data_IF_337091451735
#
_entry.id   IF_337091451735
#
_cell.length_a   1.000
_cell.length_b   1.000
_cell.length_c   1.000
_cell.angle_alpha   90.00
_cell.angle_beta   90.00
_cell.angle_gamma   90.00
#
_symmetry.space_group_name_H-M   'P 1'
#
loop_
_entity.id
_entity.type
_entity.pdbx_description
1 polymer ?
#
# COMPACT_ATOMS: atom_id res chain seq x y z
N UNK A 1 -22.82 28.98 15.88
CA UNK A 1 -22.59 28.32 15.06
C UNK A 1 -21.32 26.86 15.74
N UNK A 2 -21.68 25.54 15.84
CA UNK A 2 -20.65 25.09 16.14
C UNK A 2 -19.98 24.13 14.98
N UNK A 3 -18.30 24.43 15.34
CA UNK A 3 -17.63 24.41 14.71
C UNK A 3 -17.25 22.73 14.74
N UNK A 4 -16.82 21.96 14.11
CA UNK A 4 -16.56 20.31 13.99
C UNK A 4 -14.82 20.60 14.29
N UNK A 5 -14.36 20.05 15.08
CA UNK A 5 -13.24 19.65 15.46
C UNK A 5 -12.26 18.51 15.49
N UNK A 6 -11.19 18.10 14.84
CA UNK A 6 -10.78 17.25 14.24
C UNK A 6 -9.49 17.01 15.26
N UNK A 7 -9.71 16.52 16.45
CA UNK A 7 -8.13 16.34 17.26
C UNK A 7 -7.49 14.94 16.58
N UNK A 8 -6.22 15.46 16.33
CA UNK A 8 -5.36 14.06 16.48
C UNK A 8 -5.21 13.49 17.10
N UNK A 9 -4.90 12.36 17.16
CA UNK A 9 -4.57 11.58 18.20
C UNK A 9 -2.64 11.28 18.47
N UNK A 10 -2.84 10.53 20.02
CA UNK A 10 -1.25 10.52 20.33
C UNK A 10 -0.17 10.13 18.73
N UNK A 11 0.77 10.89 18.92
CA UNK A 11 2.08 10.35 18.04
C UNK A 11 1.99 9.09 18.18
N UNK A 12 2.26 8.50 19.07
CA UNK A 12 2.28 6.77 19.39
C UNK A 12 1.17 6.02 18.81
N UNK A 13 0.29 6.73 18.62
CA UNK A 13 -1.25 5.55 18.14
C UNK A 13 -1.06 6.02 16.02
N UNK A 14 -0.66 4.62 15.40
CA UNK A 14 -0.89 4.51 14.18
C UNK A 14 -2.34 5.43 13.42
N UNK A 15 -3.08 5.73 14.15
CA UNK A 15 -4.21 6.35 13.98
C UNK A 15 -3.83 8.01 13.32
N UNK A 16 -3.25 8.15 13.90
CA UNK A 16 -2.61 9.38 13.76
C UNK A 16 -2.06 10.18 12.50
N UNK A 17 -1.32 8.96 12.11
CA UNK A 17 -0.73 8.47 10.81
C UNK A 17 -1.93 8.39 9.95
N UNK A 18 -2.69 7.84 10.00
CA UNK A 18 -3.47 7.61 9.17
C UNK A 18 -4.79 9.36 9.11
N UNK A 19 -4.84 9.44 10.18
CA UNK A 19 -5.19 10.98 10.20
C UNK A 19 -4.83 11.67 9.42
N UNK A 20 -3.61 11.78 9.05
CA UNK A 20 -2.50 12.57 8.42
C UNK A 20 -2.62 12.01 6.74
N UNK A 21 -2.37 10.96 6.61
CA UNK A 21 -2.38 10.48 5.50
C UNK A 21 -3.84 10.84 4.27
N UNK A 22 -5.71 10.89 5.45
CA UNK A 22 -5.96 11.09 4.74
C UNK A 22 -6.02 12.93 4.72
N UNK A 23 -5.77 13.58 5.64
CA UNK A 23 -5.64 15.26 5.32
C UNK A 23 -4.67 15.80 4.14
N UNK A 24 -3.48 14.89 4.26
CA UNK A 24 -2.36 15.24 3.13
C UNK A 24 -2.93 14.52 1.63
N UNK A 25 -3.64 13.70 1.73
CA UNK A 25 -4.01 13.40 0.48
C UNK A 25 -5.13 14.10 -0.43
N UNK A 26 -5.64 15.47 0.56
CA UNK A 26 -6.25 16.07 0.21
C UNK A 26 -5.95 17.45 0.00
N UNK A 27 -4.80 18.01 0.33
CA UNK A 27 -4.02 19.32 0.75
C UNK A 27 -4.12 19.67 -0.76
N UNK A 28 -3.50 19.33 -1.77
CA UNK A 28 -3.64 19.90 -3.11
C UNK A 28 -4.82 20.36 -3.91
N UNK A 29 -6.41 19.90 -3.32
CA UNK A 29 -7.70 20.32 -3.46
C UNK A 29 -8.30 21.03 -3.21
N UNK A 30 -7.57 21.84 -2.28
CA UNK A 30 -8.17 22.46 -1.39
C UNK A 30 -7.84 23.77 -0.98
N UNK A 31 -8.21 24.91 -0.82
CA UNK A 31 -8.24 26.54 -1.12
C UNK A 31 -6.83 26.88 0.21
N UNK A 32 -5.84 27.58 0.02
CA UNK A 32 -4.76 27.87 0.70
C UNK A 32 -5.18 28.28 1.95
N UNK A 33 -6.10 28.94 2.23
CA UNK A 33 -6.61 29.30 3.63
C UNK A 33 -6.75 27.81 4.71
N UNK A 34 -7.95 27.20 4.07
CA UNK A 34 -7.81 25.38 4.72
C UNK A 34 -6.83 24.72 4.83
N UNK A 35 -5.50 24.53 3.49
CA UNK A 35 -4.83 23.74 3.90
C UNK A 35 -3.58 25.06 5.09
N UNK A 36 -3.71 26.07 5.16
CA UNK A 36 -2.50 26.70 6.14
C UNK A 36 -3.40 26.05 7.56
N UNK A 37 -4.77 26.03 7.48
CA UNK A 37 -5.49 25.80 8.90
C UNK A 37 -5.58 24.16 9.36
N UNK A 38 -5.16 23.41 8.46
CA UNK A 38 -4.84 21.89 8.34
C UNK A 38 -3.59 21.35 8.96
N UNK A 39 -2.68 22.72 8.40
CA UNK A 39 -1.13 22.46 8.62
C UNK A 39 -0.78 22.99 10.24
N UNK A 40 -1.07 24.02 10.48
CA UNK A 40 -1.46 24.87 11.48
C UNK A 40 -2.01 23.94 13.01
N UNK A 41 -3.02 23.44 12.57
CA UNK A 41 -3.54 22.44 13.43
C UNK A 41 -3.17 21.07 13.16
N UNK A 42 -2.50 20.76 12.69
CA UNK A 42 -1.06 19.20 12.58
C UNK A 42 -0.16 19.82 13.70
N UNK A 43 0.36 20.52 13.80
CA UNK A 43 1.41 20.85 14.65
C UNK A 43 0.70 21.30 16.23
N UNK A 44 -0.28 22.24 16.04
CA UNK A 44 -1.01 21.94 17.17
C UNK A 44 -2.26 20.84 17.96
N UNK A 45 -2.47 19.78 17.51
CA UNK A 45 -3.11 18.67 17.54
C UNK A 45 -4.51 18.49 16.91
N UNK A 46 -4.92 20.35 16.92
CA UNK A 46 -6.56 20.69 17.05
C UNK A 46 -6.62 21.31 15.55
N UNK A 47 -7.45 20.77 14.89
CA UNK A 47 -7.75 21.31 13.86
C UNK A 47 -9.52 21.57 14.00
N UNK A 48 -9.48 22.90 14.13
CA UNK A 48 -11.17 23.62 14.12
C UNK A 48 -11.50 23.95 12.99
N UNK A 49 -12.83 23.61 12.51
CA UNK A 49 -13.38 24.12 11.28
C UNK A 49 -14.91 24.03 11.27
N UNK A 50 -15.48 25.27 10.38
CA UNK A 50 -16.32 25.51 10.02
C UNK A 50 -17.18 24.26 9.20
N UNK A 51 -18.76 24.26 9.31
CA UNK A 51 -19.17 23.53 8.51
C UNK A 51 -19.29 23.12 7.29
N UNK A 52 -18.59 24.35 6.44
CA UNK A 52 -18.29 24.54 5.19
C UNK A 52 -17.29 24.14 4.69
N UNK A 53 -16.22 24.29 5.57
CA UNK A 53 -14.97 23.81 5.47
C UNK A 53 -14.64 22.58 6.05
N UNK A 54 -15.52 21.89 6.51
CA UNK A 54 -15.67 20.10 6.50
C UNK A 54 -16.23 19.32 5.55
N UNK A 55 -17.72 20.00 5.27
CA UNK A 55 -18.30 19.46 4.16
C UNK A 55 -16.99 19.32 2.47
N UNK A 56 -16.32 20.53 2.82
CA UNK A 56 -15.06 20.84 1.54
C UNK A 56 -13.89 19.50 1.48
N UNK A 57 -13.61 19.30 2.32
CA UNK A 57 -12.42 17.92 3.04
C UNK A 57 -13.14 16.69 3.03
N UNK A 58 -14.65 16.74 3.34
CA UNK A 58 -15.34 14.76 3.04
C UNK A 58 -15.90 15.07 1.98
N UNK A 59 -16.08 15.89 0.95
CA UNK A 59 -16.20 16.16 -0.65
C UNK A 59 -15.07 15.44 -1.17
N UNK A 60 -13.96 16.02 -1.14
CA UNK A 60 -12.77 16.25 -1.50
C UNK A 60 -11.96 14.57 -1.25
N UNK A 61 -12.27 13.98 0.16
CA UNK A 61 -12.24 12.93 0.57
C UNK A 61 -12.91 11.51 0.18
N UNK A 62 -14.53 11.96 -0.16
CA UNK A 62 -14.96 11.13 -1.24
C UNK A 62 -14.33 11.19 -2.27
N UNK A 63 -13.79 11.92 -2.99
CA UNK A 63 -13.87 12.14 -5.00
C UNK A 63 -12.27 11.39 -4.83
N UNK A 64 -11.53 11.31 -3.40
CA UNK A 64 -10.12 10.23 -3.51
C UNK A 64 -10.64 8.33 -3.38
N UNK A 65 -11.49 8.41 -2.08
CA UNK A 65 -11.95 7.28 -2.16
C UNK A 65 -13.16 6.44 -3.25
N UNK A 66 -13.70 7.57 -4.49
CA UNK A 66 -13.99 6.91 -6.08
C UNK A 66 -13.16 6.08 -6.00
N UNK A 67 -11.96 6.78 -6.26
CA UNK A 67 -10.62 6.16 -6.91
C UNK A 67 -10.20 4.95 -6.03
N UNK A 68 -10.31 4.82 -4.92
CA UNK A 68 -10.12 3.60 -3.94
C UNK A 68 -10.35 2.66 -3.57
N UNK A 69 -11.76 2.93 -4.13
CA UNK A 69 -12.67 2.22 -3.44
C UNK A 69 -13.04 0.76 -4.33
N UNK A 70 -12.50 0.21 -5.08
CA UNK A 70 -12.53 -0.69 -6.29
C UNK A 70 -12.70 -1.97 -5.98
N UNK A 71 -13.27 -2.66 -6.38
CA UNK A 71 -13.86 -4.07 -6.27
C UNK A 71 -12.64 -4.85 -5.69
N UNK A 72 -12.63 -5.54 -4.60
CA UNK A 72 -11.68 -6.20 -4.12
C UNK A 72 -10.61 -5.43 -2.94
N UNK A 73 -10.55 -4.52 -3.17
CA UNK A 73 -9.83 -3.44 -2.02
C UNK A 73 -10.05 -4.18 -0.97
N UNK A 74 -8.76 -4.14 0.04
CA UNK A 74 -8.65 -4.71 1.23
C UNK A 74 -9.11 -3.19 2.19
N UNK A 75 -9.93 -4.02 3.15
CA UNK A 75 -10.30 -2.82 4.56
C UNK A 75 -9.44 -3.25 5.71
N UNK A 76 -9.05 -2.46 6.45
CA UNK A 76 -8.81 -2.97 8.34
C UNK A 76 -9.33 -3.83 8.86
N UNK A 77 -8.48 -4.84 9.20
CA UNK A 77 -9.49 -5.92 10.31
C UNK A 77 -10.06 -5.16 11.47
N UNK A 78 -11.18 -5.66 11.65
CA UNK A 78 -11.80 -4.79 13.03
C UNK A 78 -11.95 -5.99 14.00
N UNK A 79 -10.82 -5.54 15.10
CA UNK A 79 -10.67 -6.31 16.87
C UNK A 79 -11.76 -6.65 17.24
N UNK A 80 -11.43 -8.18 18.35
CA UNK A 80 -12.53 -8.01 19.33
C UNK A 80 -12.39 -7.96 20.20
N UNK A 81 -10.89 -8.00 20.92
CA UNK A 81 -10.50 -7.70 22.27
C UNK A 81 -11.13 -5.99 23.03
N UNK A 82 -11.39 -6.04 24.17
CA UNK A 82 -12.20 -5.05 24.75
C UNK A 82 -13.21 -4.18 24.32
N UNK A 83 -13.55 -3.11 24.11
CA UNK A 83 -14.63 -2.81 23.28
C UNK A 83 -14.58 -3.12 22.20
N UNK A 84 -15.52 -4.40 21.56
CA UNK A 84 -15.32 -4.37 20.09
C UNK A 84 -15.35 -3.08 18.93
N UNK A 85 -14.51 -3.42 17.77
CA UNK A 85 -14.08 -2.27 17.42
C UNK A 85 -15.26 -1.94 16.31
N UNK A 86 -16.64 -2.86 15.90
CA UNK A 86 -17.30 -3.04 15.11
C UNK A 86 -18.85 -2.44 15.95
N UNK A 87 -18.62 -2.34 17.71
CA UNK A 87 -19.69 -1.69 18.52
C UNK A 87 -19.65 0.04 18.20
N UNK A 88 -18.10 0.24 18.40
CA UNK A 88 -17.50 1.59 18.29
C UNK A 88 -17.67 2.29 16.94
N UNK A 89 -17.27 1.44 15.74
CA UNK A 89 -17.72 1.92 14.25
C UNK A 89 -19.07 2.14 14.45
N UNK A 90 -20.19 1.34 14.67
CA UNK A 90 -21.74 1.19 15.01
C UNK A 90 -22.16 2.47 15.49
N UNK A 91 -21.70 2.61 16.92
CA UNK A 91 -22.12 3.99 17.72
C UNK A 91 -21.62 5.19 17.38
N UNK A 92 -20.86 5.06 16.51
CA UNK A 92 -20.33 6.69 16.03
C UNK A 92 -21.26 6.64 14.49
N UNK A 93 -21.43 5.72 14.01
CA UNK A 93 -22.54 5.78 12.70
C UNK A 93 -21.81 5.68 11.06
N UNK A 94 -20.54 5.57 11.55
CA UNK A 94 -19.54 4.64 10.45
C UNK A 94 -19.72 3.44 9.84
N UNK A 95 -20.10 2.60 10.43
CA UNK A 95 -21.07 1.24 9.94
C UNK A 95 -22.49 1.13 10.29
N UNK A 96 -23.40 0.69 9.52
CA UNK A 96 -24.79 0.81 9.89
C UNK A 96 -25.33 0.10 11.24
N UNK A 97 -24.92 -1.31 11.45
CA UNK A 97 -25.16 -1.86 12.79
C UNK A 97 -23.57 -2.70 13.15
N UNK A 98 -23.27 -3.14 14.71
CA UNK A 98 -22.46 -4.04 14.71
C UNK A 98 -22.05 -5.65 13.67
N UNK A 99 -23.16 -6.00 12.92
CA UNK A 99 -22.87 -7.13 12.16
C UNK A 99 -22.55 -6.87 10.95
N UNK A 100 -22.53 -5.69 10.49
CA UNK A 100 -21.98 -4.97 9.45
C UNK A 100 -20.44 -5.13 9.33
N UNK A 101 -19.66 -5.09 8.12
CA UNK A 101 -18.09 -5.35 8.11
C UNK A 101 -17.81 -4.01 8.02
N UNK A 102 -16.62 -3.35 8.20
CA UNK A 102 -16.60 -1.97 7.61
C UNK A 102 -15.75 -2.14 5.91
N UNK A 103 -16.65 -1.57 5.51
CA UNK A 103 -16.73 -1.37 3.97
C UNK A 103 -15.95 -0.13 3.20
N UNK A 104 -15.70 -0.05 2.10
CA UNK A 104 -15.59 1.65 1.97
C UNK A 104 -16.17 2.41 1.32
N UNK A 105 -17.51 1.84 0.57
CA UNK A 105 -18.55 2.41 0.38
C UNK A 105 -19.21 2.71 2.05
N UNK A 106 -19.38 2.33 2.84
CA UNK A 106 -20.10 2.97 4.04
C UNK A 106 -19.13 3.83 4.68
N UNK A 107 -17.81 3.78 4.51
CA UNK A 107 -17.21 5.17 5.41
C UNK A 107 -17.57 6.64 4.52
N UNK A 108 -17.58 5.85 3.11
CA UNK A 108 -17.65 7.01 1.82
C UNK A 108 -19.38 7.78 2.41
N UNK A 109 -19.90 6.57 2.69
CA UNK A 109 -21.41 7.38 2.72
C UNK A 109 -21.45 8.17 4.57
N UNK A 110 -20.73 7.88 5.52
CA UNK A 110 -20.34 8.68 6.49
C UNK A 110 -19.94 9.73 6.32
N UNK A 111 -19.06 9.75 5.28
CA UNK A 111 -18.12 11.71 5.02
C UNK A 111 -19.37 12.07 4.70
N UNK A 112 -20.93 11.86 4.20
CA UNK A 112 -21.58 12.52 3.54
C UNK A 112 -22.43 12.69 4.28
N UNK A 113 -23.07 11.65 5.30
CA UNK A 113 -24.20 11.96 5.86
C UNK A 113 -24.27 12.41 7.46
N UNK A 114 -23.43 11.99 8.10
CA UNK A 114 -23.30 12.28 9.36
C UNK A 114 -23.62 13.56 9.84
N UNK A 115 -24.31 13.91 10.67
CA UNK A 115 -24.97 15.24 10.80
C UNK A 115 -23.58 16.06 11.78
N UNK A 116 -23.76 17.06 11.90
CA UNK A 116 -22.79 17.99 12.60
C UNK A 116 -22.75 17.71 14.29
N UNK A 117 -23.53 17.16 14.88
CA UNK A 117 -24.00 17.17 16.65
C UNK A 117 -23.44 15.32 16.35
N UNK A 118 -23.89 14.71 15.38
CA UNK A 118 -23.25 13.15 15.59
C UNK A 118 -21.51 13.05 15.51
N UNK A 119 -21.33 14.13 14.57
CA UNK A 119 -19.64 14.26 14.68
C UNK A 119 -18.77 14.69 15.53
N UNK A 120 -19.89 15.49 16.54
CA UNK A 120 -19.18 15.64 17.57
C UNK A 120 -19.31 15.61 18.87
N UNK A 121 -19.72 14.15 18.66
CA UNK A 121 -19.98 13.01 19.95
C UNK A 121 -18.70 11.86 19.74
N UNK A 122 -18.62 12.27 21.41
CA UNK A 122 -17.75 11.72 22.10
C UNK A 122 -17.58 9.86 21.64
N UNK A 123 -17.03 8.98 21.26
CA UNK A 123 -16.62 7.40 20.93
C UNK A 123 -15.10 7.05 21.60
N UNK A 124 -15.07 5.92 22.21
CA UNK A 124 -14.01 5.55 22.46
C UNK A 124 -12.99 5.14 20.83
N UNK A 125 -11.69 5.05 21.32
CA UNK A 125 -10.88 5.05 19.75
C UNK A 125 -10.76 3.45 19.69
N UNK A 126 -11.14 2.92 18.61
CA UNK A 126 -11.00 2.07 17.82
C UNK A 126 -9.58 1.00 18.24
N UNK A 127 -9.31 -0.24 18.36
CA UNK A 127 -8.10 -0.96 18.86
C UNK A 127 -7.26 -0.81 17.55
N UNK A 128 -7.57 -0.98 16.21
CA UNK A 128 -7.16 -1.02 14.95
C UNK A 128 -6.06 0.23 14.95
N UNK A 129 -6.88 1.64 15.24
CA UNK A 129 -6.01 3.09 15.26
C UNK A 129 -5.23 2.96 16.39
N UNK A 130 -5.03 2.20 17.44
CA UNK A 130 -4.33 2.12 18.86
C UNK A 130 -2.95 1.35 18.62
N UNK A 131 -2.77 1.10 17.51
CA UNK A 131 -1.43 0.30 17.27
C UNK A 131 -0.30 1.24 17.01
N UNK A 132 0.90 0.61 17.69
CA UNK A 132 2.58 1.18 18.06
C UNK A 132 2.66 1.22 19.03
N UNK A 133 1.86 0.25 19.98
CA UNK A 133 2.69 -0.05 21.55
C UNK A 133 2.53 -1.56 21.48
N UNK A 134 3.38 -2.18 21.31
CA UNK A 134 3.72 -3.64 22.13
C UNK A 134 4.08 -2.83 24.00
N UNK A 135 3.20 -2.70 24.69
CA UNK A 135 3.58 -3.39 25.95
C UNK A 135 4.58 -2.65 26.66
N UNK A 136 5.44 -2.02 25.90
CA UNK A 136 6.86 -1.74 27.09
C UNK A 136 6.48 -0.33 27.92
N UNK A 137 5.66 0.19 27.31
CA UNK A 137 4.94 1.70 28.25
C UNK A 137 3.83 1.90 28.82
N UNK A 138 3.95 1.00 29.95
CA UNK A 138 2.51 0.82 31.07
C UNK A 138 1.81 2.48 31.03
N UNK A 139 2.01 3.26 30.53
CA UNK A 139 1.38 5.17 30.47
C UNK A 139 0.33 5.21 29.37
N UNK A 140 -0.65 4.88 29.95
CA UNK A 140 -2.44 5.41 29.13
C UNK A 140 -1.86 6.38 28.12
N UNK A 141 -2.16 5.95 26.65
CA UNK A 141 -2.86 6.62 25.79
C UNK A 141 -3.57 7.74 26.61
N UNK A 142 -3.61 9.05 26.78
CA UNK A 142 -3.97 9.95 27.19
C UNK A 142 -5.45 9.78 26.47
N UNK A 143 -5.71 9.74 25.25
CA UNK A 143 -7.17 9.86 24.37
C UNK A 143 -7.86 8.29 24.13
N UNK A 144 -8.48 8.30 25.49
CA UNK A 144 -9.40 7.13 25.64
C UNK A 144 -10.60 7.12 24.81
N UNK A 145 -11.10 8.32 24.75
CA UNK A 145 -12.39 8.67 23.87
C UNK A 145 -11.68 10.19 22.73
N UNK A 146 -12.81 9.85 21.63
CA UNK A 146 -12.34 11.16 20.55
C UNK A 146 -13.95 11.74 19.60
N UNK A 147 -13.47 12.52 19.16
CA UNK A 147 -14.97 13.11 18.52
C UNK A 147 -15.39 12.20 17.35
N UNK A 148 -16.25 12.22 16.90
CA UNK A 148 -16.62 10.91 15.38
C UNK A 148 -16.12 11.40 14.53
N UNK A 149 -16.13 12.67 14.08
CA UNK A 149 -15.01 13.28 13.31
C UNK A 149 -13.72 12.95 13.10
N UNK A 150 -12.98 13.07 14.22
CA UNK A 150 -11.21 12.47 14.05
C UNK A 150 -10.98 11.10 14.17
N UNK A 151 -12.04 9.98 14.01
CA UNK A 151 -12.43 8.56 13.51
C UNK A 151 -12.73 9.02 12.67
N UNK A 152 -13.69 9.29 11.85
CA UNK A 152 -14.15 9.20 10.92
C UNK A 152 -12.81 9.44 9.57
N UNK A 153 -11.91 10.31 9.81
CA UNK A 153 -11.17 10.88 9.57
C UNK A 153 -9.61 10.02 9.23
N UNK A 154 -9.56 9.41 10.35
CA UNK A 154 -8.42 7.95 11.09
C UNK A 154 -8.93 7.06 10.60
N UNK A 155 -10.37 6.45 10.08
CA UNK A 155 -10.86 5.76 9.78
C UNK A 155 -10.73 5.68 7.93
N UNK A 156 -10.68 7.05 6.88
CA UNK A 156 -10.41 6.81 6.40
C UNK A 156 -9.56 6.82 5.86
N UNK A 157 -8.39 7.20 6.38
CA UNK A 157 -6.88 7.16 6.63
C UNK A 157 -6.35 5.80 6.36
N UNK A 158 -6.98 5.06 7.22
CA UNK A 158 -6.50 3.64 7.33
C UNK A 158 -6.84 2.43 6.15
N UNK A 159 -8.09 3.25 5.19
CA UNK A 159 -8.54 2.43 4.13
C UNK A 159 -7.53 3.43 2.83
N UNK A 160 -7.10 4.12 2.88
CA UNK A 160 -6.38 4.98 1.93
C UNK A 160 -4.88 4.80 2.16
N UNK A 161 -4.09 4.25 2.95
CA UNK A 161 -3.01 3.75 3.56
C UNK A 161 -3.22 2.13 2.63
N UNK A 162 -3.53 1.37 3.25
CA UNK A 162 -4.00 -0.06 3.55
C UNK A 162 -3.64 -0.46 1.65
N UNK A 163 -2.72 -1.03 1.23
CA UNK A 163 -2.72 -1.09 -0.37
C UNK A 163 -2.61 -2.90 -0.14
N UNK A 164 -2.12 -3.40 0.99
CA UNK A 164 -2.26 -5.38 0.53
C UNK A 164 -2.62 -5.85 1.80
N UNK A 165 -3.65 -7.02 1.71
CA UNK A 165 -3.35 -7.90 2.92
C UNK A 165 -2.79 -8.99 2.37
N UNK A 166 -1.93 -10.15 3.29
CA UNK A 166 -1.58 -10.95 2.97
C UNK A 166 -2.08 -12.17 3.68
N UNK A 167 -2.75 -13.16 3.03
CA UNK A 167 -3.17 -14.13 3.72
C UNK A 167 -1.99 -15.95 3.46
N UNK A 168 -2.19 -16.15 4.54
CA UNK A 168 -0.92 -17.41 4.26
C UNK A 168 -1.56 -18.47 5.58
N UNK A 169 -2.68 -19.44 5.09
CA UNK A 169 -3.42 -20.34 5.90
C UNK A 169 -4.51 -19.24 7.15
N UNK A 170 -3.73 -19.49 8.02
CA UNK A 170 -4.80 -18.08 8.98
C UNK A 170 -3.98 -17.01 9.56
N UNK A 171 -2.37 -17.34 9.14
CA UNK A 171 -2.07 -15.62 9.49
C UNK A 171 -2.28 -14.63 8.41
N UNK A 172 -3.02 -13.70 8.60
CA UNK A 172 -2.93 -12.38 7.91
C UNK A 172 -2.25 -11.62 8.67
N UNK A 173 -1.59 -10.32 7.30
CA UNK A 173 -0.63 -9.64 7.42
C UNK A 173 -1.39 -8.37 6.76
N UNK A 174 -1.53 -6.83 7.16
CA UNK A 174 -2.04 -5.99 6.97
C UNK A 174 -0.86 -5.33 6.42
N UNK A 175 -0.71 -4.21 4.96
CA UNK A 175 0.63 -3.82 4.73
C UNK A 175 0.07 -2.41 4.07
N UNK A 176 0.22 -1.32 4.87
CA UNK A 176 -0.01 -0.04 4.87
C UNK A 176 1.11 0.62 4.31
N UNK A 177 0.82 1.62 3.77
CA UNK A 177 2.23 3.24 3.36
C UNK A 177 1.44 4.27 3.39
N UNK A 178 2.35 4.50 4.42
CA UNK A 178 1.99 5.60 5.05
C UNK A 178 2.77 6.52 5.27
N UNK A 179 2.23 8.05 5.30
CA UNK A 179 3.54 9.07 5.24
C UNK A 179 4.01 9.41 6.48
N UNK A 180 5.61 9.56 6.23
CA UNK A 180 6.09 9.88 7.71
C UNK A 180 6.29 11.28 8.34
N UNK A 181 4.93 12.07 7.66
CA UNK A 181 4.43 13.26 8.74
C UNK A 181 5.36 14.90 8.30
N UNK A 182 6.74 14.43 7.26
CA UNK A 182 7.67 15.49 6.72
C UNK A 182 6.58 15.94 5.84
N UNK A 183 7.20 17.42 5.56
CA UNK A 183 6.51 18.51 4.48
C UNK A 183 6.60 17.73 3.43
N UNK A 184 7.30 17.18 3.07
CA UNK A 184 7.70 16.57 1.68
C UNK A 184 6.58 15.35 1.46
N UNK A 185 6.59 14.35 2.22
CA UNK A 185 5.74 13.48 2.37
C UNK A 185 4.07 13.77 2.17
N UNK A 186 3.81 14.88 3.08
CA UNK A 186 2.68 15.87 3.31
C UNK A 186 1.86 15.92 1.84
N UNK A 187 2.84 17.09 1.31
CA UNK A 187 2.70 17.62 -0.38
C UNK A 187 2.88 16.68 -1.34
N UNK A 188 3.89 15.21 -1.05
CA UNK A 188 3.64 13.91 -2.21
C UNK A 188 2.25 13.12 -1.88
N UNK A 189 1.67 13.34 -0.89
CA UNK A 189 0.69 12.12 -0.56
C UNK A 189 -0.64 12.02 -1.73
N UNK A 190 -1.27 12.74 -2.71
CA UNK A 190 -1.85 12.78 -3.47
C UNK A 190 -1.30 12.15 -4.28
N UNK A 191 0.13 12.46 -4.99
CA UNK A 191 0.45 11.99 -6.09
C UNK A 191 0.64 10.60 -5.79
N UNK A 192 1.16 9.99 -4.66
CA UNK A 192 1.44 8.78 -4.52
C UNK A 192 0.19 7.72 -4.40
N UNK A 193 -0.75 8.16 -3.45
CA UNK A 193 -1.98 7.44 -3.46
C UNK A 193 -2.52 7.67 -4.63
N UNK A 194 -2.93 8.75 -5.66
CA UNK A 194 -2.97 8.14 -6.93
C UNK A 194 -2.27 7.32 -7.86
N UNK A 195 -0.87 7.23 -7.50
CA UNK A 195 -0.13 6.60 -8.10
C UNK A 195 -0.75 4.91 -7.92
N UNK A 196 -0.91 4.42 -6.37
CA UNK A 196 -1.48 3.08 -6.30
C UNK A 196 -3.01 3.12 -6.95
N UNK A 197 -3.91 3.74 -6.90
CA UNK A 197 -5.16 3.56 -6.99
C UNK A 197 -6.28 4.36 -8.20
N UNK A 198 -5.30 5.03 -9.38
CA UNK A 198 -5.82 5.35 -10.12
C UNK A 198 -5.76 4.33 -11.44
N UNK A 199 -5.20 3.38 -11.47
CA UNK A 199 -4.95 2.54 -12.27
C UNK A 199 -6.41 1.56 -12.75
N UNK A 200 -6.99 1.58 -14.27
CA UNK A 200 -8.02 0.84 -14.07
C UNK A 200 -7.48 0.32 -15.67
N UNK A 201 -6.35 0.20 -15.98
CA UNK A 201 -5.87 -0.63 -17.28
C UNK A 201 -5.84 -1.93 -16.33
N UNK A 202 -6.51 -2.59 -17.36
CA UNK A 202 -6.10 -4.36 -17.28
C UNK A 202 -5.03 -4.79 -17.17
N UNK A 203 -3.90 -4.16 -18.13
CA UNK A 203 -2.99 -4.35 -17.84
C UNK A 203 -1.78 -4.00 -16.94
N UNK A 204 -2.14 -3.50 -16.04
CA UNK A 204 -1.26 -3.39 -14.77
C UNK A 204 -1.83 -4.02 -13.72
N UNK A 205 -0.96 -4.85 -13.41
CA UNK A 205 -1.46 -5.69 -12.24
C UNK A 205 -1.34 -5.20 -10.74
N UNK A 206 -2.80 -5.01 -9.79
CA UNK A 206 -2.93 -4.49 -8.79
C UNK A 206 -1.76 -4.32 -7.98
N UNK A 207 -1.49 -3.78 -7.08
CA UNK A 207 -0.31 -3.94 -6.04
C UNK A 207 -0.54 -5.19 -5.07
N UNK A 208 -2.01 -5.14 -4.75
CA UNK A 208 -2.10 -6.78 -3.67
C UNK A 208 -2.13 -7.81 -4.55
N UNK A 209 -2.44 -7.90 -5.74
CA UNK A 209 -2.22 -8.99 -6.81
C UNK A 209 -0.90 -9.57 -7.10
N UNK A 210 0.62 -8.41 -7.12
CA UNK A 210 1.97 -8.63 -7.13
C UNK A 210 2.36 -9.28 -5.88
N UNK A 211 2.03 -8.54 -4.94
CA UNK A 211 2.32 -9.18 -3.57
C UNK A 211 2.12 -10.54 -3.30
N UNK A 212 0.92 -10.77 -3.34
CA UNK A 212 0.81 -12.26 -3.24
C UNK A 212 1.14 -13.09 -3.97
N UNK A 213 1.60 -12.90 -5.95
CA UNK A 213 2.16 -13.38 -6.32
C UNK A 213 3.45 -13.89 -5.78
N UNK A 214 4.28 -12.82 -5.45
CA UNK A 214 5.59 -13.19 -5.47
C UNK A 214 5.95 -13.50 -3.71
N UNK A 215 5.25 -13.28 -3.06
CA UNK A 215 5.33 -13.55 -1.67
C UNK A 215 4.71 -14.96 -1.01
N UNK A 216 3.54 -15.27 -1.74
CA UNK A 216 2.72 -16.67 -1.07
C UNK A 216 2.74 -17.59 -2.60
N UNK A 217 2.45 -17.30 -3.63
CA UNK A 217 2.16 -17.95 -4.70
C UNK A 217 3.39 -18.60 -5.05
N UNK A 218 4.47 -17.36 -5.68
CA UNK A 218 5.70 -17.97 -6.08
C UNK A 218 6.91 -18.97 -4.93
N UNK A 219 6.62 -18.32 -3.94
CA UNK A 219 7.37 -19.08 -2.65
C UNK A 219 8.95 -18.95 -3.03
N UNK A 220 9.70 -19.20 -1.46
CA UNK A 220 10.75 -18.89 -2.09
C UNK A 220 11.55 -17.17 -2.18
N UNK A 221 10.47 -16.43 -2.09
CA UNK A 221 11.03 -15.07 -1.26
C UNK A 221 10.43 -14.26 -0.12
N UNK A 222 11.84 -14.24 0.56
CA UNK A 222 11.12 -12.95 2.24
C UNK A 222 10.00 -12.31 2.01
N UNK A 223 9.22 -12.11 2.90
CA UNK A 223 8.10 -11.05 2.83
C UNK A 223 8.44 -9.87 2.51
N UNK A 224 9.24 -9.45 3.05
CA UNK A 224 9.97 -7.82 2.95
C UNK A 224 10.59 -7.81 1.65
N UNK A 225 11.25 -9.09 1.00
CA UNK A 225 11.70 -8.59 -0.27
C UNK A 225 10.82 -8.89 -1.37
N UNK A 226 9.66 -9.46 -1.04
CA UNK A 226 8.72 -9.64 -1.95
C UNK A 226 7.58 -8.30 -1.95
N UNK A 227 7.62 -7.32 -1.20
CA UNK A 227 6.67 -5.78 -1.06
C UNK A 227 7.63 -4.95 -1.49
N UNK A 228 8.91 -5.10 -1.51
CA UNK A 228 9.89 -4.14 -2.54
C UNK A 228 10.34 -4.20 -3.99
N UNK A 229 10.18 -5.49 -4.29
CA UNK A 229 10.23 -6.11 -5.07
C UNK A 229 9.41 -5.72 -6.21
N UNK A 230 7.60 -5.87 -5.28
CA UNK A 230 6.27 -5.95 -6.28
C UNK A 230 6.19 -4.44 -6.09
N UNK A 231 6.94 -3.66 -5.47
CA UNK A 231 6.28 -1.89 -5.66
C UNK A 231 7.24 -1.42 -6.55
N UNK A 232 8.77 -2.31 -6.85
CA UNK A 232 9.37 -1.41 -8.25
C UNK A 232 9.07 -2.13 -9.21
N UNK A 233 8.37 -3.42 -9.35
CA UNK A 233 7.43 -4.09 -10.80
C UNK A 233 6.01 -3.25 -10.86
N UNK A 234 5.30 -2.78 -9.96
CA UNK A 234 4.03 -2.00 -10.14
C UNK A 234 4.36 -0.49 -10.71
N UNK A 235 5.39 0.11 -10.17
CA UNK A 235 6.10 1.35 -10.46
C UNK A 235 6.64 1.22 -12.03
N UNK A 236 7.44 0.24 -12.19
CA UNK A 236 7.70 -0.03 -13.96
C UNK A 236 6.57 -0.21 -14.48
N UNK A 237 5.54 -1.20 -14.14
CA UNK A 237 4.17 -1.07 -15.13
C UNK A 237 3.61 0.05 -15.02
N UNK A 238 3.66 0.87 -14.17
CA UNK A 238 3.20 2.45 -14.27
C UNK A 238 3.83 3.45 -15.64
N UNK A 239 5.22 3.20 -15.34
CA UNK A 239 5.83 3.75 -16.38
C UNK A 239 5.70 3.28 -17.45
N UNK A 240 5.74 2.39 -17.73
CA UNK A 240 5.54 1.70 -19.13
C UNK A 240 3.61 1.82 -19.80
N UNK A 241 3.05 1.91 -18.76
CA UNK A 241 1.56 1.55 -19.37
C UNK A 241 0.34 3.08 -19.22
N UNK A 242 1.35 3.77 -17.91
CA UNK A 242 -0.18 4.46 -17.36
C UNK A 242 0.74 6.08 -17.82
N UNK A 243 0.85 6.39 -19.20
CA UNK A 243 1.40 7.95 -19.91
C UNK A 243 1.02 8.71 -19.10
N UNK A 244 -0.45 8.99 -18.39
CA UNK A 244 -0.74 9.75 -17.35
C UNK A 244 -0.36 10.31 -16.19
N UNK A 245 0.52 9.24 -15.44
CA UNK A 245 0.91 9.23 -14.56
C UNK A 245 2.33 8.84 -14.12
N UNK A 246 3.35 8.99 -15.59
CA UNK A 246 4.46 8.62 -15.51
C UNK A 246 5.06 10.27 -15.08
N UNK A 247 4.36 11.51 -15.15
CA UNK A 247 4.84 12.61 -14.53
C UNK A 247 4.67 12.82 -13.25
N UNK A 248 4.11 11.76 -12.46
CA UNK A 248 3.35 12.15 -11.35
C UNK A 248 4.79 11.39 -10.79
N UNK A 249 5.35 10.15 -11.44
CA UNK A 249 5.99 9.14 -11.00
C UNK A 249 7.73 9.71 -11.11
N UNK A 250 7.74 10.51 -12.03
CA UNK A 250 9.26 11.40 -12.56
C UNK A 250 9.16 12.20 -11.14
N UNK A 251 8.36 13.13 -10.59
CA UNK A 251 8.10 14.02 -9.66
C UNK A 251 8.58 13.48 -8.22
N UNK A 252 7.71 12.03 -8.03
CA UNK A 252 7.89 11.50 -6.40
C UNK A 252 9.50 11.13 -6.47
N UNK A 253 10.08 10.15 -7.91
CA UNK A 253 11.44 9.57 -7.97
C UNK A 253 12.02 11.08 -7.71
N UNK A 254 11.99 12.04 -8.42
CA UNK A 254 13.30 12.83 -8.65
C UNK A 254 13.12 13.91 -7.08
N UNK A 255 11.94 13.71 -6.10
CA UNK A 255 12.42 14.06 -4.51
C UNK A 255 12.63 13.25 -3.85
N UNK A 256 13.25 12.00 -4.23
CA UNK A 256 12.99 10.91 -2.79
C UNK A 256 11.60 10.71 -2.45
N UNK A 257 10.83 10.97 -3.04
CA UNK A 257 9.30 10.92 -2.14
C UNK A 257 8.77 9.18 -1.60
N UNK A 258 9.71 7.99 -2.17
CA UNK A 258 9.21 6.81 -1.61
C UNK A 258 9.69 6.91 -0.17
N UNK A 259 11.01 7.97 -0.14
CA UNK A 259 11.31 7.31 1.22
C UNK A 259 10.58 8.00 2.35
N UNK A 260 10.34 9.01 2.16
CA UNK A 260 8.93 10.13 3.09
C UNK A 260 8.10 8.77 3.64
N UNK A 261 7.85 8.00 2.59
CA UNK A 261 6.72 6.88 3.01
C UNK A 261 7.11 5.53 3.47
N UNK A 262 6.32 5.37 4.93
CA UNK A 262 6.66 3.50 5.75
C UNK A 262 5.51 2.52 5.23
N UNK A 263 6.38 2.02 5.28
CA UNK A 263 6.00 0.60 4.84
C UNK A 263 6.01 -0.37 5.76
N UNK A 264 4.36 -0.25 6.45
CA UNK A 264 3.99 -0.74 7.88
C UNK A 264 3.18 -1.90 7.83
N UNK A 265 4.23 -2.81 8.54
CA UNK A 265 3.39 -4.00 8.65
C UNK A 265 2.79 -4.29 10.04
N UNK A 266 1.04 -4.81 9.67
CA UNK A 266 0.45 -5.07 11.19
C UNK A 266 0.22 -6.75 10.80
N UNK A 267 0.26 -7.30 12.11
CA UNK A 267 -0.27 -9.30 12.19
C UNK A 267 -1.65 -8.94 12.47
N UNK A 268 -2.40 -8.80 11.70
CA UNK A 268 -3.82 -8.97 11.76
C UNK A 268 -4.51 -10.46 11.80
N UNK A 269 -3.80 -11.41 12.33
CA UNK A 269 -4.17 -12.93 12.63
C UNK A 269 -4.91 -12.89 13.56
N UNK A 270 -4.62 -12.29 14.82
CA UNK A 270 -4.95 -12.08 16.30
C UNK A 270 -6.28 -11.38 16.59
N UNK A 271 -6.59 -11.41 17.90
CA UNK A 271 -7.64 -10.52 18.23
C UNK A 271 -7.40 -9.28 18.62
N UNK A 272 -5.99 -8.89 18.53
CA UNK A 272 -5.11 -7.55 18.82
C UNK A 272 -4.33 -7.61 17.45
N UNK A 273 -3.59 -6.16 16.98
CA UNK A 273 -3.33 -6.07 15.98
C UNK A 273 -1.66 -5.81 16.57
N UNK A 274 -0.46 -6.52 15.88
CA UNK A 274 0.56 -6.34 16.50
C UNK A 274 1.55 -5.76 15.60
N UNK A 275 2.22 -4.65 15.66
CA UNK A 275 3.12 -3.86 14.60
C UNK A 275 4.13 -5.34 14.25
N UNK A 276 4.44 -5.87 13.02
CA UNK A 276 5.85 -6.53 12.48
C UNK A 276 6.68 -5.23 12.58
N UNK A 277 6.94 -4.58 11.39
CA UNK A 277 7.51 -3.71 10.92
C UNK A 277 7.25 -2.10 10.62
N UNK A 278 7.84 -1.00 10.27
CA UNK A 278 7.48 0.35 9.89
C UNK A 278 9.35 0.78 9.28
N UNK A 279 9.66 0.58 7.72
CA UNK A 279 10.55 0.77 7.05
C UNK A 279 10.21 1.69 5.94
N UNK A 280 11.17 2.69 5.49
CA UNK A 280 10.71 3.44 4.70
C UNK A 280 10.75 2.50 3.30
N UNK A 281 9.96 3.15 2.02
CA UNK A 281 9.73 2.05 0.98
C UNK A 281 10.76 2.31 0.15
N UNK A 282 11.98 3.29 0.66
CA UNK A 282 13.17 3.39 0.06
C UNK A 282 13.65 3.00 -1.78
N UNK A 283 12.30 2.97 -2.56
CA UNK A 283 12.48 2.08 -3.65
C UNK A 283 12.78 3.91 -5.10
N UNK A 284 13.05 4.63 -4.72
CA UNK A 284 13.60 6.04 -5.59
C UNK A 284 14.74 5.70 -5.90
N UNK A 285 15.66 5.96 -4.90
CA UNK A 285 17.25 5.50 -5.40
C UNK A 285 17.10 4.41 -6.62
N UNK A 286 16.61 3.04 -6.18
CA UNK A 286 16.79 2.06 -6.76
C UNK A 286 16.45 2.63 -8.31
N UNK A 287 15.20 3.18 -8.51
CA UNK A 287 14.36 3.63 -9.53
C UNK A 287 15.31 4.36 -10.27
N UNK A 288 15.85 5.34 -9.26
CA UNK A 288 16.96 6.14 -10.52
C UNK A 288 18.12 5.55 -11.19
N UNK A 289 18.46 3.92 -10.04
CA UNK A 289 19.79 3.73 -10.49
C UNK A 289 19.37 2.48 -11.77
N UNK A 290 18.17 2.28 -11.85
CA UNK A 290 17.58 1.76 -12.76
C UNK A 290 16.98 2.32 -13.74
N UNK A 291 17.18 3.61 -13.87
CA UNK A 291 16.63 4.84 -14.60
C UNK A 291 17.02 4.61 -16.29
N UNK A 292 17.54 3.61 -16.63
CA UNK A 292 17.90 3.63 -17.96
C UNK A 292 16.36 2.36 -18.61
N UNK A 293 16.04 2.72 -19.84
CA UNK A 293 14.69 1.93 -20.31
C UNK A 293 14.68 0.51 -20.21
N UNK A 294 16.29 -0.39 -20.25
CA UNK A 294 16.13 -1.58 -20.22
C UNK A 294 15.85 -2.38 -18.71
N UNK A 295 15.93 -1.48 -17.71
CA UNK A 295 15.84 -1.87 -16.60
C UNK A 295 14.64 -1.84 -15.97
N UNK A 296 13.77 -0.49 -16.71
CA UNK A 296 12.15 -0.91 -16.36
C UNK A 296 11.28 -1.89 -17.35
N UNK A 297 12.33 -2.24 -18.43
CA UNK A 297 11.63 -3.37 -19.35
C UNK A 297 12.31 -4.60 -17.83
N UNK A 298 13.24 -4.96 -17.40
CA UNK A 298 13.72 -5.82 -16.73
C UNK A 298 12.32 -5.97 -15.92
N UNK A 299 12.08 -5.25 -14.79
CA UNK A 299 11.17 -4.92 -13.83
C UNK A 299 10.05 -5.45 -14.63
N UNK A 300 9.38 -5.15 -15.76
CA UNK A 300 8.01 -5.30 -16.62
C UNK A 300 8.25 -7.21 -16.72
N UNK A 301 9.20 -7.39 -17.48
CA UNK A 301 9.57 -8.73 -17.63
C UNK A 301 9.75 -9.68 -15.77
N UNK A 302 10.07 -9.71 -15.50
CA UNK A 302 10.52 -10.19 -13.57
C UNK A 302 8.41 -10.38 -13.16
N UNK A 303 7.93 -9.23 -13.42
CA UNK A 303 6.45 -9.23 -12.87
C UNK A 303 5.74 -10.69 -13.87
N UNK A 304 6.04 -10.24 -15.62
CA UNK A 304 5.37 -11.70 -16.45
C UNK A 304 6.01 -12.59 -15.82
N UNK A 305 7.52 -13.01 -15.78
CA UNK A 305 7.76 -14.38 -15.69
C UNK A 305 7.19 -15.33 -13.71
N UNK A 306 7.16 -14.10 -13.02
CA UNK A 306 6.11 -14.49 -12.17
C UNK A 306 4.97 -15.06 -12.30
N UNK A 307 3.98 -14.10 -12.98
CA UNK A 307 2.66 -14.49 -13.15
C UNK A 307 2.69 -15.33 -14.25
N UNK A 308 3.53 -15.87 -14.94
CA UNK A 308 3.82 -16.91 -16.29
C UNK A 308 4.08 -18.38 -15.09
N UNK A 309 5.00 -18.12 -14.16
CA UNK A 309 5.52 -19.30 -13.25
C UNK A 309 4.39 -19.65 -12.49
N UNK A 310 3.32 -19.26 -12.45
CA UNK A 310 2.34 -19.51 -11.12
C UNK A 310 1.37 -20.55 -12.01
N UNK A 311 0.70 -19.81 -13.09
CA UNK A 311 0.13 -20.41 -14.08
C UNK A 311 0.20 -21.77 -14.68
N UNK A 312 1.24 -22.59 -14.56
CA UNK A 312 1.00 -23.53 -15.44
C UNK A 312 0.81 -24.67 -15.08
N UNK A 313 0.47 -25.52 -15.89
CA UNK A 313 -0.65 -26.68 -15.99
C UNK A 313 0.04 -28.01 -15.33
N UNK A 314 1.22 -27.68 -15.98
CA UNK A 314 2.16 -28.95 -15.87
C UNK A 314 2.80 -29.01 -14.40
N UNK A 315 2.98 -29.87 -13.34
CA UNK A 315 3.33 -29.54 -11.86
C UNK A 315 4.94 -29.63 -11.66
N UNK A 316 5.60 -29.99 -12.69
CA UNK A 316 6.98 -30.31 -12.49
C UNK A 316 7.59 -29.20 -12.76
N UNK A 317 7.21 -28.61 -13.92
CA UNK A 317 7.55 -27.37 -14.66
C UNK A 317 7.19 -26.49 -13.49
N UNK A 318 5.83 -26.51 -13.14
CA UNK A 318 5.64 -25.30 -11.82
C UNK A 318 6.83 -25.27 -11.19
N UNK A 319 6.88 -26.29 -10.86
CA UNK A 319 7.54 -26.45 -9.53
C UNK A 319 9.17 -25.63 -9.68
N UNK A 320 9.71 -25.99 -10.76
CA UNK A 320 10.73 -25.60 -11.91
C UNK A 320 10.73 -23.93 -11.78
N UNK A 321 9.42 -23.82 -12.32
CA UNK A 321 9.29 -22.51 -13.13
C UNK A 321 9.36 -21.25 -11.70
N UNK A 322 8.60 -21.89 -10.94
CA UNK A 322 8.35 -21.12 -9.47
C UNK A 322 9.41 -21.07 -8.59
N UNK A 323 10.44 -22.31 -8.48
CA UNK A 323 12.18 -22.12 -8.02
C UNK A 323 12.92 -21.18 -8.34
N UNK A 324 12.74 -21.52 -10.13
CA UNK A 324 14.30 -20.57 -10.71
C UNK A 324 13.83 -19.28 -10.70
N UNK A 325 12.32 -18.51 -11.13
CA UNK A 325 12.25 -17.65 -10.66
C UNK A 325 12.40 -16.92 -9.13
N UNK A 326 11.73 -17.39 -8.24
CA UNK A 326 12.09 -17.16 -6.95
C UNK A 326 13.63 -16.71 -6.94
N UNK A 327 14.46 -17.75 -7.19
CA UNK A 327 15.77 -17.95 -6.96
C UNK A 327 16.41 -16.03 -7.74
N UNK A 328 15.74 -16.10 -9.02
CA UNK A 328 16.46 -15.05 -10.11
C UNK A 328 15.67 -13.87 -9.34
N UNK A 329 14.66 -13.68 -8.47
CA UNK A 329 14.04 -12.69 -7.90
C UNK A 329 15.04 -12.25 -6.29
N UNK A 330 15.57 -13.19 -5.93
CA UNK A 330 16.07 -12.96 -4.98
C UNK A 330 17.77 -12.94 -5.62
N UNK A 331 18.11 -12.89 -6.60
CA UNK A 331 19.49 -12.59 -7.42
C UNK A 331 19.41 -11.17 -7.52
N UNK A 332 18.45 -10.55 -8.14
CA UNK A 332 17.66 -9.01 -8.67
C UNK A 332 17.69 -8.20 -7.82
N UNK A 333 17.48 -8.89 -6.66
CA UNK A 333 16.82 -7.81 -5.09
C UNK A 333 18.47 -7.90 -4.63
N UNK A 334 19.62 -8.69 -4.90
CA UNK A 334 20.92 -8.81 -4.33
C UNK A 334 21.72 -7.47 -5.21
N UNK A 335 21.60 -7.53 -6.28
CA UNK A 335 22.08 -6.51 -7.35
C UNK A 335 21.40 -5.46 -7.20
N UNK A 336 20.07 -4.99 -6.72
CA UNK A 336 19.39 -3.88 -6.67
C UNK A 336 20.54 -3.34 -5.51
N UNK A 337 20.76 -3.67 -3.89
CA UNK A 337 21.54 -3.57 -3.03
C UNK A 337 22.64 -3.15 -2.86
N UNK A 338 23.44 -4.38 -3.99
CA UNK A 338 24.71 -3.69 -3.99
C UNK A 338 25.85 -3.77 -5.38
N UNK A 339 24.77 -3.94 -6.53
CA UNK A 339 24.83 -3.70 -7.77
C UNK A 339 26.22 -4.60 -8.32
N UNK A 340 25.99 -5.37 -7.82
CA UNK A 340 27.17 -6.88 -8.05
C UNK A 340 26.49 -7.97 -9.72
N UNK A 341 27.16 -7.15 -10.72
CA UNK A 341 26.74 -8.08 -11.72
C UNK A 341 26.88 -9.35 -11.98
N UNK A 342 27.81 -10.13 -10.76
CA UNK A 342 27.09 -11.30 -10.87
C UNK A 342 26.62 -11.95 -10.48
N UNK A 343 25.46 -11.38 -9.46
CA UNK A 343 23.81 -11.97 -8.50
C UNK A 343 22.75 -11.41 -10.09
N UNK A 344 23.27 -10.76 -11.51
CA UNK A 344 22.58 -10.28 -12.34
C UNK A 344 22.75 -12.55 -13.14
N UNK A 345 24.02 -12.20 -13.24
CA UNK A 345 24.65 -13.71 -14.08
C UNK A 345 23.93 -14.96 -13.36
N UNK A 346 23.57 -15.13 -11.73
CA UNK A 346 23.11 -15.72 -11.39
C UNK A 346 21.56 -15.96 -11.47
N UNK A 347 21.14 -14.99 -11.80
CA UNK A 347 19.85 -14.79 -12.40
C UNK A 347 19.33 -15.24 -13.76
N UNK A 348 20.37 -14.65 -14.64
CA UNK A 348 20.32 -15.28 -16.00
C UNK A 348 20.69 -16.55 -16.05
N UNK A 349 21.39 -18.06 -15.27
CA UNK A 349 21.25 -18.71 -14.93
C UNK A 349 20.00 -19.70 -14.43
N UNK A 350 19.94 -19.12 -13.79
CA UNK A 350 18.39 -19.75 -13.33
C UNK A 350 17.26 -19.49 -14.60
N UNK A 351 17.16 -18.77 -15.12
CA UNK A 351 16.70 -18.66 -16.19
C UNK A 351 16.63 -19.13 -17.43
N UNK A 352 17.85 -19.65 -17.76
CA UNK A 352 18.17 -20.97 -19.01
C UNK A 352 17.26 -22.13 -18.06
N UNK A 353 17.71 -22.55 -17.22
CA UNK A 353 16.98 -24.11 -16.70
C UNK A 353 15.13 -23.28 -17.40
N UNK A 354 14.56 -22.82 -17.40
CA UNK A 354 13.43 -22.55 -17.58
C UNK A 354 13.22 -22.73 -19.34
N UNK A 355 13.78 -21.99 -19.78
CA UNK A 355 14.27 -21.71 -21.29
C UNK A 355 14.25 -22.81 -21.94
N UNK A 356 15.03 -23.70 -21.25
CA UNK A 356 15.42 -25.39 -21.56
C UNK A 356 14.26 -26.12 -21.66
N UNK A 357 13.67 -26.41 -20.37
CA UNK A 357 12.91 -26.91 -19.92
C UNK A 357 11.32 -26.42 -21.03
N UNK A 358 10.93 -24.84 -21.24
CA UNK A 358 9.67 -24.54 -21.62
C UNK A 358 10.19 -25.20 -23.23
N UNK A 359 11.53 -25.02 -23.80
CA UNK A 359 11.56 -25.38 -25.58
C UNK A 359 11.16 -26.95 -25.20
N UNK A 360 11.44 -28.01 -24.63
CA UNK A 360 11.45 -29.73 -24.29
C UNK A 360 9.67 -29.70 -24.27
N UNK A 361 9.10 -28.76 -23.49
CA UNK A 361 7.48 -28.85 -23.38
C UNK A 361 6.51 -28.04 -24.37
N UNK A 362 6.92 -27.86 -25.40
CA UNK A 362 6.46 -26.88 -26.26
C UNK A 362 4.69 -27.46 -26.47
N UNK A 363 4.00 -27.71 -26.31
CA UNK A 363 2.47 -28.58 -26.26
C UNK A 363 1.59 -27.53 -25.41
N UNK A 364 2.50 -26.90 -24.15
CA UNK A 364 1.46 -26.83 -23.08
C UNK A 364 1.62 -25.29 -23.33
N UNK A 365 0.17 -24.39 -23.40
CA UNK A 365 0.43 -22.88 -23.23
C UNK A 365 0.91 -22.12 -22.29
N UNK A 366 0.78 -22.39 -21.01
CA UNK A 366 1.47 -21.64 -20.00
C UNK A 366 2.99 -21.94 -20.34
N UNK A 367 3.36 -23.12 -20.30
CA UNK A 367 4.66 -23.79 -20.17
C UNK A 367 5.31 -22.79 -21.09
N UNK A 368 4.86 -22.49 -22.49
CA UNK A 368 5.54 -21.83 -23.52
C UNK A 368 5.51 -20.20 -22.85
N UNK A 369 4.18 -19.63 -22.35
CA UNK A 369 4.12 -18.30 -21.90
C UNK A 369 5.61 -18.28 -20.92
N UNK A 370 6.09 -18.88 -19.80
CA UNK A 370 6.70 -19.07 -18.86
C UNK A 370 8.03 -19.06 -19.37
N UNK A 371 8.23 -20.05 -20.47
CA UNK A 371 9.78 -19.68 -21.05
C UNK A 371 9.77 -18.68 -22.12
N UNK A 372 8.81 -17.87 -22.58
CA UNK A 372 9.06 -16.67 -23.16
C UNK A 372 9.20 -15.52 -22.25
N UNK A 373 8.66 -15.73 -21.09
CA UNK A 373 8.88 -14.20 -20.28
C UNK A 373 10.26 -14.46 -19.76
N UNK A 374 10.63 -15.90 -19.56
CA UNK A 374 12.47 -15.87 -18.67
C UNK A 374 13.04 -15.64 -19.87
N UNK A 375 12.88 -16.22 -21.37
CA UNK A 375 13.85 -15.05 -22.28
C UNK A 375 14.03 -13.72 -22.56
N UNK A 376 12.47 -13.39 -22.65
CA UNK A 376 12.27 -11.58 -22.24
C UNK A 376 13.36 -11.00 -21.36
N UNK A 377 13.21 -11.88 -20.17
CA UNK A 377 13.80 -11.24 -19.03
C UNK A 377 15.38 -11.23 -19.17
N UNK A 378 15.76 -12.32 -19.87
CA UNK A 378 17.17 -12.85 -19.90
C UNK A 378 17.76 -11.82 -20.67
N UNK A 379 17.01 -11.35 -22.18
CA UNK A 379 17.10 -10.55 -22.56
C UNK A 379 17.72 -8.96 -22.10
N UNK A 380 16.58 -8.56 -21.28
CA UNK A 380 17.41 -7.31 -20.66
C UNK A 380 18.33 -7.33 -19.82
N UNK A 381 18.61 -8.36 -19.00
CA UNK A 381 19.51 -8.65 -18.08
C UNK A 381 21.18 -8.60 -19.00
N UNK A 382 21.17 -9.70 -20.08
CA UNK A 382 22.06 -9.24 -20.73
C UNK A 382 22.62 -7.44 -21.09
N UNK A 383 21.15 -7.07 -21.69
CA UNK A 383 22.03 -5.69 -22.17
C UNK A 383 22.25 -4.32 -21.10
N UNK A 384 22.32 -4.91 -19.58
CA UNK A 384 22.05 -4.36 -18.03
C UNK A 384 24.14 -4.64 -17.98
N UNK A 385 23.92 -5.98 -18.32
CA UNK A 385 25.66 -6.72 -18.11
C UNK A 385 26.85 -6.04 -19.09
N UNK A 386 26.38 -5.50 -20.31
CA UNK A 386 27.15 -4.88 -21.39
C UNK A 386 27.27 -5.95 -22.78
#
# INVERSE_FOLDING_TARGET
MSNIVIELFDEKSIGRNFQLAALASIISEISVELKHRILTGIATNIIQLSREEYATISNALTSLLDAVCTEGKPVPKLYTSGTHDKKILASAGIISNEKEPLTCQGVKNALKTLPPDKLATLVPVPMFLRTYVFSFYRHQSKIRNTQVSSLLIATVGSIITLISELKEGRKSTEIYLIPDTSPASLELSRKVYNLFYAVRDEKVSRIQGLINNVAIKLGGVSVDQAILLSLLMYVAQMKELAGTLAADLDAIVEANGFETFLLTRVDASGNRPLLISATPASISWILRRLGEKNSIKLLSTLSWLVSSSIESEDSDFKNTAKSASAKCLNSFYKYMETGSHDTLVECARDLVVLIDKGVQLQGLKNVKSAGAAARETLYYITRILG
#
